data_IF_344948378979
#
_entry.id   IF_344948378979
#
_cell.length_a   1.000
_cell.length_b   1.000
_cell.length_c   1.000
_cell.angle_alpha   90.00
_cell.angle_beta   90.00
_cell.angle_gamma   90.00
#
_symmetry.space_group_name_H-M   'P 1'
#
loop_
_entity.id
_entity.type
_entity.pdbx_description
1 polymer ?
#
# COMPACT_ATOMS: atom_id res chain seq x y z
N UNK A 1 50.09 22.29 -0.71
CA UNK A 1 49.10 21.20 -1.51
C UNK A 1 47.95 21.00 -0.71
N UNK A 2 46.83 21.83 0.38
CA UNK A 2 46.02 21.85 0.95
C UNK A 2 45.12 20.93 0.86
N UNK A 3 44.82 19.72 1.29
CA UNK A 3 43.35 19.23 0.55
C UNK A 3 42.56 19.57 1.47
N UNK A 4 41.55 20.36 0.08
CA UNK A 4 40.52 20.30 0.69
C UNK A 4 39.46 19.05 1.33
N UNK A 5 39.37 19.23 2.63
CA UNK A 5 38.39 18.66 3.78
C UNK A 5 37.29 19.06 2.94
N UNK A 6 36.09 18.75 1.94
CA UNK A 6 34.91 18.79 1.63
C UNK A 6 34.37 18.31 3.10
N UNK A 7 33.51 19.17 3.48
CA UNK A 7 32.67 18.84 5.10
C UNK A 7 31.37 17.86 4.30
N UNK A 8 31.38 16.48 4.45
CA UNK A 8 29.96 16.10 3.96
C UNK A 8 29.04 16.45 4.98
N UNK A 9 28.48 17.51 4.79
CA UNK A 9 27.25 17.68 5.92
C UNK A 9 26.29 16.30 6.08
N UNK A 10 25.66 15.81 7.45
CA UNK A 10 25.11 14.43 7.34
C UNK A 10 23.85 14.78 6.29
N UNK A 11 23.65 13.97 5.24
CA UNK A 11 22.90 13.64 4.41
C UNK A 11 21.99 13.32 5.29
N UNK A 12 20.71 13.58 5.02
CA UNK A 12 19.46 13.46 5.83
C UNK A 12 18.78 11.80 4.80
N UNK A 13 17.77 11.37 5.44
CA UNK A 13 17.14 10.18 5.40
C UNK A 13 15.93 10.01 4.97
N UNK A 14 15.32 9.17 4.06
CA UNK A 14 14.25 8.79 3.46
C UNK A 14 13.68 7.52 4.37
N UNK A 15 12.40 7.51 5.08
CA UNK A 15 11.37 7.10 5.67
C UNK A 15 10.35 7.04 4.74
N UNK A 16 9.99 5.32 4.41
CA UNK A 16 8.54 5.22 3.89
C UNK A 16 8.07 4.46 4.36
N UNK A 17 7.31 5.61 5.03
CA UNK A 17 5.84 5.43 5.65
C UNK A 17 5.11 4.95 5.30
N UNK A 18 4.22 3.71 6.00
CA UNK A 18 2.66 3.29 5.75
C UNK A 18 1.58 4.37 6.50
N UNK A 19 0.55 4.74 5.88
CA UNK A 19 -0.32 5.75 6.67
C UNK A 19 -1.92 4.40 7.24
N UNK A 20 -1.41 3.61 6.82
CA UNK A 20 -2.71 2.87 6.99
C UNK A 20 -3.74 2.63 5.61
N UNK A 21 -4.98 2.07 6.16
CA UNK A 21 -5.43 1.66 4.69
C UNK A 21 -6.61 2.39 4.14
N UNK A 22 -6.90 3.69 5.56
CA UNK A 22 -8.07 4.48 4.92
C UNK A 22 -8.50 5.02 6.09
N UNK A 23 -8.60 4.62 7.14
CA UNK A 23 -9.19 5.24 8.32
C UNK A 23 -8.31 5.89 9.22
N UNK A 24 -7.95 6.91 9.24
CA UNK A 24 -6.74 7.70 10.18
C UNK A 24 -6.64 7.39 10.91
N UNK A 25 -7.22 7.44 12.49
CA UNK A 25 -7.34 6.39 13.10
C UNK A 25 -5.87 5.10 13.26
N UNK A 26 -5.86 4.29 12.38
CA UNK A 26 -5.12 3.24 12.29
C UNK A 26 -3.70 3.57 11.77
N UNK A 27 -3.46 4.86 11.29
CA UNK A 27 -2.20 5.71 11.60
C UNK A 27 -1.11 4.68 12.91
N UNK A 28 -0.36 4.26 12.54
CA UNK A 28 0.64 3.98 13.92
C UNK A 28 1.43 5.58 14.40
N UNK A 29 1.54 5.31 15.62
CA UNK A 29 2.40 6.54 16.28
C UNK A 29 3.64 6.60 15.88
N UNK A 30 4.33 6.18 15.33
CA UNK A 30 5.50 6.17 14.77
C UNK A 30 4.88 6.94 13.21
N UNK A 31 4.45 6.28 12.67
CA UNK A 31 3.80 7.29 11.32
C UNK A 31 3.78 8.67 11.50
N UNK A 32 2.69 8.69 12.73
CA UNK A 32 2.28 10.12 12.83
C UNK A 32 3.13 10.97 13.28
N UNK A 33 4.31 10.67 14.36
CA UNK A 33 5.36 11.22 14.47
C UNK A 33 6.77 11.89 13.76
N UNK A 34 7.18 10.41 12.87
CA UNK A 34 7.73 11.02 11.39
C UNK A 34 7.07 11.72 10.80
N UNK A 35 6.22 12.02 10.23
CA UNK A 35 5.05 12.89 9.41
C UNK A 35 5.20 14.15 9.89
N UNK A 36 5.30 14.23 11.45
CA UNK A 36 5.66 15.66 11.85
C UNK A 36 6.89 16.65 12.04
N UNK A 37 7.68 15.42 12.24
CA UNK A 37 8.89 15.86 12.40
C UNK A 37 9.90 15.78 11.27
N UNK A 38 9.83 15.48 10.10
CA UNK A 38 10.13 15.16 8.73
C UNK A 38 10.16 16.75 8.14
N UNK A 39 11.32 17.22 7.11
CA UNK A 39 11.39 18.41 6.73
C UNK A 39 10.49 18.70 5.51
N UNK A 40 10.34 17.31 4.60
CA UNK A 40 9.51 17.28 3.66
C UNK A 40 9.08 15.72 3.76
N UNK A 41 7.22 16.08 3.17
CA UNK A 41 6.41 15.21 2.74
C UNK A 41 6.13 14.35 1.38
N UNK A 42 6.62 13.25 1.36
CA UNK A 42 6.89 13.07 -0.34
C UNK A 42 5.48 12.44 -0.34
N UNK A 43 4.57 12.53 -1.43
CA UNK A 43 3.28 12.20 -1.51
C UNK A 43 3.13 11.11 -3.18
N UNK A 44 2.93 10.18 -3.00
CA UNK A 44 2.90 9.60 -3.44
C UNK A 44 1.35 9.84 -5.00
N UNK A 45 1.37 10.42 -6.05
CA UNK A 45 0.48 10.75 -6.99
C UNK A 45 0.79 9.67 -8.47
N UNK A 46 -1.04 9.64 -8.42
CA UNK A 46 -1.27 8.40 -9.72
C UNK A 46 -1.76 9.67 -10.47
N UNK A 47 -2.73 9.02 -12.05
CA UNK A 47 -2.86 9.19 -12.81
C UNK A 47 -4.14 10.45 -12.67
N UNK A 48 -4.93 10.30 -11.14
CA UNK A 48 -5.97 10.99 -10.98
C UNK A 48 -5.40 12.17 -9.35
N UNK A 49 -6.46 13.60 -9.45
CA UNK A 49 -6.28 14.50 -9.10
C UNK A 49 -5.77 14.12 -7.32
N UNK A 50 -6.99 12.65 -6.60
CA UNK A 50 -6.80 12.14 -5.59
C UNK A 50 -5.64 11.62 -5.14
N UNK A 51 -5.16 11.96 -3.80
CA UNK A 51 -4.25 12.12 -3.43
C UNK A 51 -4.80 11.07 -1.39
N UNK A 52 -5.22 9.77 -1.86
CA UNK A 52 -5.35 9.44 -0.86
C UNK A 52 -4.53 9.12 0.76
N UNK A 53 -3.62 8.54 0.48
CA UNK A 53 -2.24 9.00 1.25
C UNK A 53 -2.78 9.92 2.33
N UNK A 54 -2.73 11.17 1.48
CA UNK A 54 -2.24 12.42 1.79
C UNK A 54 -3.39 12.80 2.68
N UNK A 55 -5.20 12.62 2.15
CA UNK A 55 -6.09 12.97 2.89
C UNK A 55 -6.26 11.99 3.87
N UNK A 56 -5.58 10.58 3.73
CA UNK A 56 -5.75 9.89 5.57
C UNK A 56 -4.69 10.79 6.85
N UNK A 57 -3.36 11.38 6.20
CA UNK A 57 -2.51 12.28 7.39
C UNK A 57 -3.33 13.47 7.38
N UNK A 58 -3.95 13.73 6.81
CA UNK A 58 -4.74 15.36 6.90
C UNK A 58 -5.91 15.04 7.83
N UNK A 59 -6.00 14.26 8.02
CA UNK A 59 -7.19 13.70 9.40
C UNK A 59 -6.54 13.85 10.60
N UNK A 60 -5.65 13.85 11.23
CA UNK A 60 -4.83 13.91 12.43
C UNK A 60 -3.69 14.69 12.31
N UNK A 61 -2.69 15.33 10.97
CA UNK A 61 -1.79 15.94 10.84
C UNK A 61 -1.94 17.21 10.36
N UNK A 62 -1.48 18.70 10.77
CA UNK A 62 -1.69 19.82 9.76
C UNK A 62 -0.62 19.96 9.15
N UNK A 63 -1.11 19.97 7.47
CA UNK A 63 0.06 20.04 6.85
C UNK A 63 0.32 20.92 5.61
N UNK A 64 -0.55 22.45 6.35
CA UNK A 64 -0.75 23.37 6.08
C UNK A 64 0.84 24.26 5.98
N UNK A 65 2.20 24.03 6.66
CA UNK A 65 3.41 24.54 6.88
C UNK A 65 3.88 23.16 6.54
N UNK A 66 3.89 22.33 5.84
CA UNK A 66 5.08 21.10 5.79
C UNK A 66 4.99 21.02 4.17
N UNK A 67 6.34 21.15 3.94
CA UNK A 67 6.72 20.92 2.35
C UNK A 67 6.37 19.77 2.13
N UNK A 68 5.89 19.72 0.82
CA UNK A 68 5.00 18.72 0.55
C UNK A 68 5.89 18.51 -1.29
N UNK A 69 6.71 17.21 -1.32
CA UNK A 69 6.98 16.79 -2.92
C UNK A 69 5.93 15.60 -3.08
N UNK A 70 5.20 16.31 -4.66
CA UNK A 70 4.34 15.36 -5.49
C UNK A 70 5.34 14.08 -6.43
N UNK A 71 5.35 12.92 -5.78
CA UNK A 71 6.03 11.62 -6.86
C UNK A 71 4.97 11.39 -7.70
N UNK A 72 5.32 11.25 -8.81
CA UNK A 72 4.15 10.74 -9.68
C UNK A 72 4.47 9.33 -10.02
N UNK A 73 3.31 8.66 -9.95
CA UNK A 73 3.28 6.99 -9.56
C UNK A 73 2.21 6.13 -10.98
N UNK A 74 2.87 6.02 -12.26
CA UNK A 74 1.69 5.75 -13.23
C UNK A 74 1.08 4.32 -12.44
N UNK A 75 -0.01 4.32 -13.30
CA UNK A 75 -1.08 3.40 -13.21
C UNK A 75 -0.93 2.82 -14.36
N UNK A 76 0.41 2.57 -15.25
CA UNK A 76 0.11 1.94 -16.51
C UNK A 76 0.94 1.00 -16.76
N UNK A 77 1.05 -0.29 -17.76
CA UNK A 77 1.48 -1.42 -18.19
C UNK A 77 2.73 -1.31 -18.48
N UNK A 78 3.37 0.04 -18.79
CA UNK A 78 4.59 0.39 -19.75
C UNK A 78 5.46 0.68 -18.27
N UNK A 79 6.47 -0.65 -19.12
CA UNK A 79 7.22 -0.73 -17.80
C UNK A 79 8.31 0.37 -18.37
N UNK A 80 8.63 0.96 -19.45
CA UNK A 80 9.67 2.07 -19.73
C UNK A 80 9.18 3.46 -18.39
N UNK A 81 8.07 3.52 -18.97
CA UNK A 81 7.30 4.76 -18.11
C UNK A 81 7.30 4.93 -16.63
N UNK A 82 7.04 3.17 -15.98
CA UNK A 82 6.88 2.98 -15.09
C UNK A 82 8.63 3.48 -14.18
N UNK A 83 9.54 2.73 -15.12
CA UNK A 83 10.67 3.02 -14.75
C UNK A 83 11.50 4.57 -14.36
N UNK A 84 10.71 5.15 -15.65
CA UNK A 84 11.26 6.49 -15.30
C UNK A 84 10.74 7.61 -14.51
N UNK A 85 9.71 7.07 -13.95
CA UNK A 85 8.65 7.87 -13.02
C UNK A 85 9.79 7.74 -11.77
N UNK A 86 9.95 6.02 -11.62
CA UNK A 86 10.55 5.86 -10.22
C UNK A 86 11.58 6.24 -10.08
N UNK A 87 12.81 6.54 -11.15
CA UNK A 87 13.69 7.34 -11.15
C UNK A 87 13.72 8.55 -11.30
N UNK A 88 12.92 9.55 -11.48
CA UNK A 88 12.66 10.41 -11.44
C UNK A 88 11.83 10.88 -9.61
N UNK A 89 10.99 10.06 -9.43
CA UNK A 89 10.78 10.20 -8.06
C UNK A 89 12.26 9.82 -6.89
N UNK A 90 12.57 9.20 -7.26
CA UNK A 90 14.27 8.66 -6.51
C UNK A 90 15.09 9.83 -6.31
N UNK A 91 15.02 10.47 -7.88
CA UNK A 91 16.08 11.37 -8.19
C UNK A 91 15.75 13.39 -7.39
N UNK A 92 14.30 13.45 -7.13
CA UNK A 92 13.62 14.22 -6.68
C UNK A 92 13.64 13.73 -4.85
N UNK A 93 13.66 13.30 -4.54
CA UNK A 93 13.87 12.90 -3.04
C UNK A 93 15.53 12.94 -3.27
N UNK A 94 16.09 12.39 -3.84
CA UNK A 94 17.84 13.05 -3.52
C UNK A 94 17.98 13.93 -2.99
N UNK A 95 17.58 14.87 -4.09
CA UNK A 95 18.14 16.67 -4.33
C UNK A 95 17.60 16.93 -2.69
N UNK A 96 16.95 16.52 -2.24
CA UNK A 96 16.57 17.30 -0.43
C UNK A 96 17.42 16.24 0.57
N UNK A 97 17.61 14.81 0.31
CA UNK A 97 18.65 13.88 1.09
C UNK A 97 20.35 14.66 0.46
N UNK A 98 20.24 15.75 -0.34
CA UNK A 98 21.82 16.27 -0.29
C UNK A 98 21.77 17.47 0.58
N UNK A 99 20.93 18.46 0.87
CA UNK A 99 21.00 18.99 1.79
C UNK A 99 20.54 18.95 3.09
N UNK A 100 20.65 17.80 3.42
CA UNK A 100 20.73 16.95 5.07
C UNK A 100 19.07 17.10 5.58
N UNK A 101 17.80 17.23 4.68
CA UNK A 101 16.98 17.19 5.08
C UNK A 101 15.97 15.74 5.21
N UNK A 102 14.98 15.12 6.00
CA UNK A 102 14.70 13.81 6.14
C UNK A 102 13.50 14.48 5.30
N UNK A 103 13.38 12.98 4.36
CA UNK A 103 12.09 12.63 3.53
C UNK A 103 11.09 12.01 4.26
N UNK A 104 9.67 11.96 4.44
CA UNK A 104 9.01 10.95 4.69
C UNK A 104 8.05 10.86 3.87
N UNK A 105 8.17 9.66 2.91
CA UNK A 105 7.33 9.80 1.61
C UNK A 105 6.08 7.88 2.12
N UNK A 106 5.12 8.60 2.15
CA UNK A 106 3.80 8.28 2.73
C UNK A 106 3.41 6.73 1.59
N UNK A 107 3.00 5.71 2.21
CA UNK A 107 1.77 5.11 0.88
C UNK A 107 0.53 4.15 2.04
N UNK A 108 0.07 4.27 0.97
CA UNK A 108 -1.56 3.78 1.67
C UNK A 108 -1.12 2.02 2.22
N UNK A 109 -1.60 1.70 3.43
CA UNK A 109 -1.46 0.65 3.84
C UNK A 109 -0.12 0.77 4.49
N UNK A 110 0.56 -0.50 3.69
CA UNK A 110 2.16 -0.92 4.45
C UNK A 110 3.05 -1.04 3.53
N UNK A 111 4.23 -0.30 3.36
CA UNK A 111 4.70 -0.53 2.54
C UNK A 111 6.06 -1.25 2.08
N UNK A 112 5.68 -2.65 2.91
CA UNK A 112 6.17 -3.90 2.78
C UNK A 112 5.12 -4.89 1.89
N UNK A 113 3.79 -4.19 1.31
CA UNK A 113 2.92 -5.36 1.26
C UNK A 113 2.61 -4.55 -0.28
N UNK A 114 2.89 -4.84 -1.13
CA UNK A 114 2.34 -4.70 -2.61
C UNK A 114 2.08 -2.95 -2.89
N UNK A 115 3.50 -2.53 -2.15
CA UNK A 115 2.95 -0.38 -2.31
C UNK A 115 4.43 -0.72 -3.20
N UNK A 116 4.01 0.09 -4.25
CA UNK A 116 4.76 1.18 -5.59
C UNK A 116 6.04 1.71 -4.93
N UNK A 117 5.69 2.52 -3.50
CA UNK A 117 6.53 3.06 -3.15
C UNK A 117 8.09 2.38 -2.74
N UNK A 118 7.95 1.15 -2.86
CA UNK A 118 9.37 0.11 -2.72
C UNK A 118 10.04 0.39 -3.47
N UNK A 119 9.58 0.96 -5.05
CA UNK A 119 10.78 0.90 -6.11
C UNK A 119 11.35 2.04 -6.15
N UNK A 120 10.90 3.10 -5.80
CA UNK A 120 11.54 4.70 -4.98
C UNK A 120 13.02 4.44 -4.23
N UNK A 121 12.01 3.89 -2.70
CA UNK A 121 12.98 3.30 -2.21
C UNK A 121 13.90 2.31 -2.47
N UNK A 122 13.76 1.68 -2.88
CA UNK A 122 15.24 0.39 -3.30
C UNK A 122 16.51 1.26 -4.38
N UNK A 123 15.82 2.24 -5.38
CA UNK A 123 16.59 3.18 -6.01
C UNK A 123 17.28 4.43 -5.30
N UNK A 124 16.09 4.92 -4.32
CA UNK A 124 17.69 5.99 -3.04
C UNK A 124 18.38 4.72 -2.19
N UNK A 125 18.21 3.95 -1.77
CA UNK A 125 19.66 3.06 -1.24
C UNK A 125 20.76 2.44 -2.49
N UNK A 126 19.94 2.45 -3.55
CA UNK A 126 20.96 2.18 -4.56
C UNK A 126 21.94 3.51 -4.55
N UNK A 127 21.05 4.50 -4.58
CA UNK A 127 22.52 5.21 -5.12
C UNK A 127 23.14 6.02 -3.47
N UNK A 128 22.99 4.71 -2.89
CA UNK A 128 24.04 5.14 -1.06
C UNK A 128 23.44 6.40 -0.23
N UNK A 129 22.26 6.27 0.11
CA UNK A 129 21.44 7.26 1.07
C UNK A 129 21.00 5.98 2.37
N UNK A 130 20.65 6.67 3.35
CA UNK A 130 20.17 5.90 4.36
C UNK A 130 18.51 5.45 4.08
N UNK A 131 17.94 4.50 4.12
CA UNK A 131 16.04 4.40 3.55
C UNK A 131 15.60 3.35 4.67
N UNK A 132 14.43 4.06 5.47
CA UNK A 132 14.22 3.20 6.48
C UNK A 132 12.65 2.63 6.10
N UNK A 133 12.10 1.52 5.89
CA UNK A 133 10.86 1.16 6.20
C UNK A 133 10.14 1.44 7.34
N UNK A 134 8.31 2.18 7.31
CA UNK A 134 8.11 1.87 8.12
C UNK A 134 6.63 1.18 8.55
N UNK A 135 6.77 0.29 8.92
CA UNK A 135 5.13 -0.35 8.91
C UNK A 135 3.51 0.26 9.44
N UNK A 136 2.68 -0.21 8.47
CA UNK A 136 1.33 0.76 8.51
C UNK A 136 0.31 -0.44 9.02
N UNK A 137 -0.44 -0.23 9.09
CA UNK A 137 -1.89 -1.42 9.69
C UNK A 137 -1.75 -1.93 7.53
N UNK A 138 -2.37 -2.96 7.60
CA UNK A 138 -2.80 -3.90 5.93
C UNK A 138 -3.86 -3.65 5.97
N UNK A 139 -4.49 -3.13 4.63
CA UNK A 139 -5.63 -3.12 4.00
C UNK A 139 -6.70 -4.67 4.63
N UNK A 140 -5.81 -5.83 4.56
CA UNK A 140 -6.72 -6.96 4.74
C UNK A 140 -6.80 -7.01 6.28
N UNK A 141 -5.49 -6.11 7.05
CA UNK A 141 -6.28 -6.69 8.88
C UNK A 141 -7.54 -5.73 8.95
N UNK A 142 -7.17 -4.63 8.03
CA UNK A 142 -8.68 -3.55 8.70
C UNK A 142 -9.96 -4.19 8.13
N UNK A 143 -9.97 -4.87 6.45
CA UNK A 143 -11.08 -5.81 5.97
C UNK A 143 -11.52 -6.49 7.21
N UNK A 144 -10.67 -8.01 7.76
CA UNK A 144 -10.76 -8.66 8.49
C UNK A 144 -11.78 -7.97 10.01
N UNK A 145 -10.89 -7.02 10.73
CA UNK A 145 -11.63 -6.44 11.55
C UNK A 145 -13.06 -5.54 11.28
N UNK A 146 -13.43 -5.17 9.94
CA UNK A 146 -14.38 -4.56 9.79
C UNK A 146 -15.41 -5.67 9.55
N UNK A 147 -15.33 -6.89 9.27
CA UNK A 147 -15.72 -7.69 9.35
C UNK A 147 -16.25 -8.61 10.17
N UNK A 148 -15.56 -8.19 11.37
CA UNK A 148 -15.47 -9.34 12.33
C UNK A 148 -15.08 -10.82 12.06
N UNK A 149 -13.71 -10.82 11.93
CA UNK A 149 -13.24 -12.27 11.71
C UNK A 149 -11.69 -12.31 11.43
N UNK A 150 -11.47 -13.53 12.10
CA UNK A 150 -9.76 -13.63 12.05
C UNK A 150 -9.77 -13.98 10.65
N UNK A 151 -8.29 -13.95 10.27
CA UNK A 151 -7.80 -13.97 9.53
C UNK A 151 -7.23 -15.39 9.38
N UNK A 152 -6.40 -16.18 10.35
CA UNK A 152 -6.54 -17.66 10.78
C UNK A 152 -6.24 -17.55 11.55
N UNK A 153 -6.53 -19.01 12.15
CA UNK A 153 -6.39 -19.52 14.04
C UNK A 153 -5.69 -20.49 14.04
N UNK A 154 -4.97 -20.71 15.10
CA UNK A 154 -4.05 -21.99 15.79
C UNK A 154 -2.71 -22.18 14.52
N UNK A 155 -3.01 -23.21 13.34
CA UNK A 155 -2.25 -23.77 12.75
C UNK A 155 -3.03 -23.41 10.93
N UNK A 156 -3.60 -22.77 10.98
CA UNK A 156 -4.35 -22.02 9.78
C UNK A 156 -3.00 -21.63 8.73
N UNK A 157 -2.46 -22.13 7.74
CA UNK A 157 -2.08 -21.37 6.77
C UNK A 157 -2.73 -19.83 6.26
N UNK A 158 -2.17 -18.72 6.20
CA UNK A 158 -2.27 -17.75 5.34
C UNK A 158 -1.99 -17.27 3.90
N UNK A 159 -2.52 -17.32 2.73
CA UNK A 159 -1.71 -17.11 1.12
C UNK A 159 -2.25 -15.47 0.93
N UNK A 160 -1.21 -14.37 1.08
CA UNK A 160 -1.64 -13.34 0.24
C UNK A 160 -1.55 -13.24 -1.09
N UNK A 161 -2.34 -12.59 -2.32
CA UNK A 161 -2.05 -13.27 -3.72
C UNK A 161 -2.72 -11.39 -4.19
N UNK A 162 -1.91 -11.51 -5.13
CA UNK A 162 -2.18 -10.46 -6.26
C UNK A 162 -3.55 -10.80 -6.84
N UNK A 163 -5.15 -10.30 -6.97
CA UNK A 163 -5.90 -10.91 -7.61
C UNK A 163 -5.59 -10.57 -9.08
N UNK A 164 -5.47 -9.60 -9.47
CA UNK A 164 -5.24 -9.12 -10.77
C UNK A 164 -4.05 -9.90 -12.10
N UNK A 165 -3.57 -11.09 -11.30
CA UNK A 165 -2.46 -11.70 -12.19
C UNK A 165 -2.86 -13.66 -12.26
N UNK A 166 -2.63 -13.73 -13.17
CA UNK A 166 -4.03 -15.10 -13.95
C UNK A 166 -2.63 -16.22 -13.18
N UNK A 167 -1.21 -15.77 -12.44
CA UNK A 167 -0.12 -16.33 -12.01
C UNK A 167 -0.58 -17.06 -10.88
N UNK A 168 -1.69 -16.15 -10.10
CA UNK A 168 -2.14 -16.05 -8.49
C UNK A 168 -3.02 -17.21 -8.24
N UNK A 169 -3.67 -17.38 -9.55
CA UNK A 169 -5.04 -18.64 -9.99
C UNK A 169 -4.40 -19.77 -8.84
N UNK A 170 -3.14 -20.17 -9.70
CA UNK A 170 -2.74 -21.65 -8.91
C UNK A 170 -2.75 -22.09 -7.47
N UNK A 171 -1.97 -20.65 -6.26
CA UNK A 171 -2.31 -20.74 -5.46
C UNK A 171 -4.11 -20.61 -4.59
N UNK A 172 -4.61 -20.81 -5.57
CA UNK A 172 -6.30 -20.51 -4.78
C UNK A 172 -6.50 -22.20 -4.20
N UNK A 173 -5.68 -23.27 -4.55
CA UNK A 173 -5.83 -24.71 -4.21
C UNK A 173 -4.85 -24.95 -3.15
N UNK A 174 -4.21 -24.00 -2.89
CA UNK A 174 -3.35 -24.42 -1.84
C UNK A 174 -4.58 -24.21 -0.25
N UNK A 175 -3.71 -24.95 0.53
CA UNK A 175 -4.19 -25.40 2.13
C UNK A 175 -4.79 -23.96 2.59
N UNK A 176 -5.45 -23.96 3.87
CA UNK A 176 -5.77 -22.35 4.42
C UNK A 176 -6.38 -21.63 3.86
N UNK A 177 -6.39 -20.09 4.43
CA UNK A 177 -6.85 -19.04 4.14
C UNK A 177 -6.43 -18.23 3.12
N UNK A 178 -7.05 -17.26 2.39
CA UNK A 178 -6.64 -16.33 1.02
C UNK A 178 -7.07 -15.55 1.27
N UNK A 179 -6.64 -14.56 1.05
CA UNK A 179 -6.37 -12.50 0.98
C UNK A 179 -6.03 -12.32 -0.56
N UNK A 180 -6.66 -12.19 -1.45
CA UNK A 180 -7.02 -11.57 -3.04
C UNK A 180 -6.78 -10.29 -2.55
N UNK A 181 -5.71 -9.55 -3.07
CA UNK A 181 -5.60 -7.52 -3.15
C UNK A 181 -5.57 -7.55 -4.78
N UNK A 182 -5.75 -6.12 -5.02
CA UNK A 182 -5.71 -5.97 -6.38
C UNK A 182 -6.28 -6.26 -7.10
N UNK A 183 -7.74 -6.69 -6.90
CA UNK A 183 -8.77 -7.75 -8.02
C UNK A 183 -9.31 -7.25 -8.80
N UNK A 184 -9.60 -5.81 -8.72
CA UNK A 184 -10.53 -5.04 -9.19
C UNK A 184 -11.33 -4.71 -10.77
N UNK A 185 -9.54 -5.01 -11.35
CA UNK A 185 -10.14 -4.99 -12.89
C UNK A 185 -10.11 -6.24 -13.50
N UNK A 186 -9.84 -7.40 -12.82
CA UNK A 186 -10.25 -8.91 -12.75
C UNK A 186 -11.61 -9.55 -11.96
N UNK A 187 -12.33 -8.85 -11.56
CA UNK A 187 -13.22 -9.23 -10.83
C UNK A 187 -14.14 -10.58 -10.52
N UNK A 188 -14.63 -10.23 -11.85
CA UNK A 188 -15.07 -11.29 -12.74
C UNK A 188 -14.85 -12.61 -12.75
N UNK A 189 -13.29 -12.67 -13.18
CA UNK A 189 -12.57 -13.68 -13.48
C UNK A 189 -11.93 -14.39 -12.06
N UNK A 190 -12.04 -13.60 -11.22
CA UNK A 190 -11.56 -14.12 -9.62
C UNK A 190 -12.90 -14.46 -9.51
N UNK A 191 -13.80 -13.67 -9.28
CA UNK A 191 -15.33 -14.58 -8.72
C UNK A 191 -15.54 -16.07 -9.84
N UNK A 192 -15.42 -16.07 -10.56
CA UNK A 192 -15.66 -17.23 -11.87
C UNK A 192 -14.41 -18.60 -11.19
N UNK A 193 -13.01 -18.17 -11.02
CA UNK A 193 -11.97 -19.08 -10.30
C UNK A 193 -12.87 -19.54 -9.15
N UNK A 194 -13.16 -18.12 -8.49
CA UNK A 194 -13.41 -19.24 -6.66
C UNK A 194 -14.83 -20.13 -6.71
N UNK A 195 -15.75 -20.00 -7.24
CA UNK A 195 -16.96 -20.76 -8.03
C UNK A 195 -16.68 -21.67 -8.37
N UNK A 196 -15.69 -21.75 -9.39
CA UNK A 196 -15.55 -22.68 -10.09
C UNK A 196 -14.75 -24.64 -8.77
N UNK A 197 -13.93 -23.63 -7.90
CA UNK A 197 -12.98 -24.12 -7.04
C UNK A 197 -13.98 -24.24 -5.18
N UNK A 198 -15.49 -23.82 -5.68
CA UNK A 198 -16.44 -24.06 -4.56
C UNK A 198 -16.22 -23.08 -3.44
N UNK A 199 -15.32 -22.39 -3.78
CA UNK A 199 -14.67 -21.49 -2.69
C UNK A 199 -15.80 -19.76 -2.29
N UNK A 200 -16.67 -19.71 -3.62
CA UNK A 200 -16.97 -18.31 -3.40
C UNK A 200 -17.85 -18.33 -2.39
N UNK A 201 -18.34 -19.70 -1.93
CA UNK A 201 -19.72 -19.27 -0.72
C UNK A 201 -18.77 -18.84 0.58
N UNK A 202 -17.37 -18.96 0.62
CA UNK A 202 -16.36 -18.59 1.78
C UNK A 202 -15.81 -17.56 1.18
N UNK A 203 -16.15 -16.50 0.20
CA UNK A 203 -15.55 -15.19 0.07
C UNK A 203 -16.32 -14.46 0.34
N UNK A 204 -15.16 -13.18 1.47
CA UNK A 204 -16.26 -11.89 1.46
C UNK A 204 -15.06 -10.47 0.82
N UNK A 205 -16.31 -9.94 0.45
CA UNK A 205 -15.17 -8.22 0.03
C UNK A 205 -15.37 -7.31 0.84
N UNK A 206 -14.32 -6.49 0.75
CA UNK A 206 -14.40 -5.02 1.10
C UNK A 206 -13.92 -3.76 0.12
N UNK A 207 -14.74 -3.15 -0.48
CA UNK A 207 -14.00 -2.18 -1.17
C UNK A 207 -14.01 -0.99 -0.57
N UNK A 208 -13.17 -0.01 -1.06
CA UNK A 208 -12.65 1.01 0.19
C UNK A 208 -12.79 1.19 1.42
N UNK A 209 -12.03 0.05 2.22
CA UNK A 209 -12.21 -0.10 3.57
C UNK A 209 -11.57 0.91 4.38
N UNK A 210 -12.40 1.55 5.01
CA UNK A 210 -12.14 3.10 5.81
C UNK A 210 -11.81 4.06 4.95
N UNK A 211 -12.53 4.11 3.50
CA UNK A 211 -12.43 5.02 2.44
C UNK A 211 -14.00 6.10 2.34
N UNK A 212 -13.84 6.70 1.73
CA UNK A 212 -15.28 7.12 1.38
C UNK A 212 -15.70 6.02 0.26
N UNK A 213 -16.87 5.69 0.52
CA UNK A 213 -17.27 4.91 -0.67
C UNK A 213 -17.68 3.53 -0.35
N UNK A 214 -17.17 3.12 0.92
CA UNK A 214 -16.90 2.20 1.46
C UNK A 214 -18.57 0.41 1.22
N UNK A 215 -18.30 -0.40 0.60
CA UNK A 215 -19.23 -1.02 0.31
C UNK A 215 -18.44 -2.59 0.98
N UNK A 216 -19.27 -3.76 1.33
CA UNK A 216 -19.22 -4.44 2.28
C UNK A 216 -20.04 -5.63 1.41
N UNK A 217 -19.57 -6.60 1.03
CA UNK A 217 -19.84 -7.92 0.25
C UNK A 217 -19.66 -9.04 0.86
N UNK A 218 -20.81 -9.50 1.82
CA UNK A 218 -21.22 -10.76 2.78
C UNK A 218 -21.26 -11.81 1.13
N UNK A 219 -21.66 -11.85 0.14
CA UNK A 219 -21.89 -12.94 -0.80
C UNK A 219 -21.17 -12.04 -1.63
N UNK A 220 -20.17 -12.95 -2.61
CA UNK A 220 -19.39 -12.22 -3.81
C UNK A 220 -19.76 -12.26 -5.08
N UNK A 221 -20.94 -13.14 -5.02
CA UNK A 221 -22.00 -13.28 -6.48
C UNK A 221 -22.84 -12.84 -6.31
N UNK A 222 -23.06 -11.26 -6.06
CA UNK A 222 -23.38 -9.63 -5.57
C UNK A 222 -22.77 -8.73 -6.24
N UNK A 223 -21.45 -9.18 -6.11
CA UNK A 223 -20.25 -8.30 -6.71
C UNK A 223 -20.57 -7.70 -7.93
N UNK A 224 -20.84 -6.31 -8.53
CA UNK A 224 -20.35 -6.31 -9.87
C UNK A 224 -19.03 -6.58 -10.52
N UNK A 225 -19.41 -6.14 -12.32
CA UNK A 225 -18.11 -6.59 -12.83
C UNK A 225 -16.99 -5.68 -13.00
N UNK A 226 -17.54 -4.21 -12.15
CA UNK A 226 -16.65 -3.18 -12.17
C UNK A 226 -16.87 -2.65 -10.51
N UNK A 227 -15.34 -2.88 -9.83
CA UNK A 227 -15.13 -3.45 -8.44
C UNK A 227 -13.95 -1.80 -8.42
N UNK A 228 -13.89 -1.18 -6.93
CA UNK A 228 -12.98 -0.45 -6.92
C UNK A 228 -11.60 -1.01 -6.69
N UNK A 229 -10.44 -0.08 -7.34
CA UNK A 229 -9.15 -0.56 -7.22
C UNK A 229 -8.92 -1.22 -5.78
N UNK A 230 -9.34 -0.48 -4.56
CA UNK A 230 -9.04 -0.72 -3.13
C UNK A 230 -9.79 -1.78 -2.54
N UNK A 231 -10.15 -2.91 -3.67
CA UNK A 231 -10.91 -4.49 -2.90
C UNK A 231 -10.02 -5.22 -2.65
N UNK A 232 -10.50 -5.83 -1.35
CA UNK A 232 -9.82 -6.79 -0.48
C UNK A 232 -10.90 -8.07 -0.13
N UNK A 233 -10.31 -9.31 -0.94
CA UNK A 233 -11.51 -10.58 -1.09
C UNK A 233 -10.37 -11.65 0.20
N UNK A 234 -11.56 -11.47 0.82
CA UNK A 234 -10.69 -13.10 2.19
C UNK A 234 -11.92 -14.29 1.81
N UNK A 235 -10.81 -15.21 1.47
CA UNK A 235 -11.73 -16.33 1.69
C UNK A 235 -10.91 -17.42 2.91
N UNK A 236 -12.22 -18.11 3.50
CA UNK A 236 -11.56 -19.25 4.45
C UNK A 236 -11.54 -20.02 3.81
N UNK A 237 -10.83 -21.21 4.64
CA UNK A 237 -11.29 -22.37 4.12
C UNK A 237 -12.06 -23.29 4.67
N UNK A 238 -13.37 -22.89 5.70
CA UNK A 238 -14.00 -23.62 6.04
C UNK A 238 -15.33 -22.40 6.59
N UNK A 239 -15.81 -22.68 6.27
CA UNK A 239 -16.96 -21.76 6.76
C UNK A 239 -16.95 -20.73 8.49
N UNK A 240 -17.86 -19.84 7.92
CA UNK A 240 -17.68 -19.03 9.44
C UNK A 240 -18.43 -19.65 10.36
N UNK A 241 -17.39 -19.96 11.59
CA UNK A 241 -18.53 -20.68 12.70
C UNK A 241 -19.05 -18.95 13.19
N UNK A 242 -20.34 -18.96 13.45
CA UNK A 242 -20.94 -17.51 13.82
C UNK A 242 -21.05 -17.46 15.46
#
# INVERSE_FOLDING_TARGET
MESIKESHGMKGKLYSVGVGPGDPELMTLKAVRLIKECDVLAIPQGDSDVLVAKNIVEGIVDLSKKEQLLVYMPMVKDHDIISKAHQKGADDIIKYLDQGKNVVFITLGCPTVYATCIYVHKLVLKAGYEALLVPGVTSFCAVAAKLNVSLCEKAEPLTILPGSYKESSRFLDAPGNKILMKSASEIGRVRDELLERGLLKHAQMIENCGLPGEKIYKDLSKVDDKSSYFSVILVKEKEYEQ
#
